data_IF_119491943762
#
_entry.id   IF_119491943762
#
_cell.length_a   1.000
_cell.length_b   1.000
_cell.length_c   1.000
_cell.angle_alpha   90.00
_cell.angle_beta   90.00
_cell.angle_gamma   90.00
#
_symmetry.space_group_name_H-M   'P 1'
#
loop_
_entity.id
_entity.type
_entity.pdbx_description
1 polymer ?
#
# COMPACT_ATOMS: atom_id res chain seq x y z
N UNK A 1 7.69 -38.10 6.10
CA UNK A 1 6.72 -37.71 6.60
C UNK A 1 6.10 -35.95 5.88
N UNK A 2 5.03 -36.35 5.05
CA UNK A 2 4.65 -34.87 4.68
C UNK A 2 4.01 -33.91 5.96
N UNK A 3 4.67 -32.31 5.91
CA UNK A 3 5.00 -31.75 6.39
C UNK A 3 3.20 -30.67 6.83
N UNK A 4 2.84 -31.55 6.47
CA UNK A 4 1.32 -30.55 5.98
C UNK A 4 -0.24 -31.44 6.64
N UNK A 5 0.34 -32.98 7.07
CA UNK A 5 -0.61 -33.99 7.69
C UNK A 5 -1.29 -33.49 8.87
N UNK A 6 -0.76 -32.65 9.90
CA UNK A 6 -1.05 -32.39 10.82
C UNK A 6 -1.25 -30.68 11.32
N UNK A 7 -1.82 -29.93 10.18
CA UNK A 7 -2.13 -28.81 9.64
C UNK A 7 -4.10 -28.72 10.43
N UNK A 8 -4.24 -28.15 11.47
CA UNK A 8 -5.31 -28.08 12.35
C UNK A 8 -6.18 -26.70 11.51
N UNK A 9 -5.96 -25.41 10.55
CA UNK A 9 -6.35 -24.60 10.20
C UNK A 9 -5.26 -23.67 9.26
N UNK A 10 -5.66 -22.50 8.58
CA UNK A 10 -5.16 -21.71 7.87
C UNK A 10 -5.23 -20.65 7.98
N UNK A 11 -4.42 -19.56 8.22
CA UNK A 11 -4.67 -18.01 8.24
C UNK A 11 -4.17 -17.43 7.10
N UNK A 12 -4.61 -16.24 6.46
CA UNK A 12 -3.89 -15.45 5.10
C UNK A 12 -4.15 -14.07 5.86
N UNK A 13 -3.23 -13.83 5.60
CA UNK A 13 -3.02 -12.16 4.85
C UNK A 13 -3.67 -12.08 4.13
N UNK A 14 -4.26 -10.20 4.23
CA UNK A 14 -4.94 -9.71 3.31
C UNK A 14 -4.42 -9.56 1.66
N UNK A 15 -3.85 -7.89 1.71
CA UNK A 15 -3.24 -7.04 0.85
C UNK A 15 -1.88 -7.97 0.74
N UNK A 16 -1.88 -8.06 -0.99
CA UNK A 16 -0.89 -8.98 -1.36
C UNK A 16 -0.79 -10.65 -0.86
N UNK A 17 -1.96 -11.13 -0.58
CA UNK A 17 -1.90 -12.36 -0.33
C UNK A 17 -2.91 -13.14 -0.83
N UNK A 18 -4.60 -12.22 -0.61
CA UNK A 18 -5.87 -12.80 -0.77
C UNK A 18 -6.54 -12.10 -2.53
N UNK A 19 -6.24 -10.62 -1.70
CA UNK A 19 -6.34 -9.58 -2.67
C UNK A 19 -5.23 -9.01 -3.23
N UNK A 20 -5.02 -8.46 -4.91
CA UNK A 20 -4.45 -7.40 -5.38
C UNK A 20 -4.81 -5.81 -5.33
N UNK A 21 -3.98 -5.30 -3.91
CA UNK A 21 -4.39 -3.93 -3.57
C UNK A 21 -3.20 -2.95 -3.66
N UNK A 22 -2.46 -3.43 -4.66
CA UNK A 22 -0.75 -2.68 -4.96
C UNK A 22 -1.65 -1.51 -6.27
N UNK A 23 -2.67 -1.75 -6.60
CA UNK A 23 -3.06 -0.29 -7.65
C UNK A 23 -3.71 0.64 -7.17
N UNK A 24 -4.63 0.67 -6.00
CA UNK A 24 -5.31 1.29 -5.10
C UNK A 24 -4.52 2.07 -4.21
N UNK A 25 -3.20 1.50 -3.01
CA UNK A 25 -2.13 1.50 -2.52
C UNK A 25 -1.22 2.61 -3.61
N UNK A 26 -0.89 2.57 -4.81
CA UNK A 26 -0.18 3.27 -5.76
C UNK A 26 -1.17 4.60 -5.96
N UNK A 27 -2.27 4.20 -6.36
CA UNK A 27 -3.05 5.53 -7.08
C UNK A 27 -3.07 6.48 -5.70
N UNK A 28 -3.75 5.91 -3.97
CA UNK A 28 -3.80 7.03 -3.14
C UNK A 28 -2.20 7.74 -3.06
N UNK A 29 -1.18 6.81 -3.13
CA UNK A 29 0.22 7.55 -2.96
C UNK A 29 0.39 8.61 -3.74
N UNK A 30 0.35 8.34 -5.45
CA UNK A 30 0.49 9.30 -6.11
C UNK A 30 -0.74 10.44 -5.90
N UNK A 31 -2.15 10.26 -5.60
CA UNK A 31 -2.95 11.47 -5.15
C UNK A 31 -2.22 12.30 -4.12
N UNK A 32 -2.10 11.44 -3.00
CA UNK A 32 -1.17 12.53 -1.62
C UNK A 32 0.19 13.02 -2.00
N UNK A 33 0.93 12.42 -2.78
CA UNK A 33 2.24 12.95 -3.11
C UNK A 33 1.72 14.40 -3.96
N UNK A 34 1.16 14.46 -5.19
CA UNK A 34 0.21 15.38 -6.00
C UNK A 34 -0.57 16.07 -5.46
N UNK A 35 -1.27 16.13 -4.23
CA UNK A 35 -1.67 17.48 -3.25
C UNK A 35 -0.41 17.91 -2.45
N UNK A 36 0.65 17.85 -2.04
CA UNK A 36 1.67 18.30 -1.92
C UNK A 36 2.49 19.10 -3.25
N UNK A 37 1.97 19.08 -4.03
CA UNK A 37 2.97 19.76 -5.51
C UNK A 37 4.44 18.79 -5.49
N UNK A 38 4.25 17.48 -5.04
CA UNK A 38 5.17 16.99 -5.25
C UNK A 38 5.54 15.69 -6.59
N UNK A 39 6.41 15.36 -7.08
CA UNK A 39 6.45 14.26 -8.22
C UNK A 39 5.69 13.36 -7.75
N UNK A 40 4.69 12.66 -8.45
CA UNK A 40 4.17 11.45 -8.74
C UNK A 40 5.04 10.64 -8.99
N UNK A 41 4.72 9.38 -8.26
CA UNK A 41 6.04 8.08 -7.98
C UNK A 41 5.62 6.94 -9.63
N UNK A 42 4.13 6.52 -9.66
CA UNK A 42 3.49 5.63 -10.54
C UNK A 42 3.55 4.25 -10.13
N UNK A 43 2.72 3.51 -9.87
CA UNK A 43 2.65 1.97 -9.79
C UNK A 43 3.72 1.38 -9.66
N UNK A 44 4.39 0.92 -10.39
CA UNK A 44 5.78 0.31 -10.86
C UNK A 44 6.86 0.85 -9.69
N UNK A 45 6.76 1.75 -8.99
CA UNK A 45 7.62 2.41 -8.21
C UNK A 45 7.12 2.22 -6.63
N UNK A 46 5.64 2.35 -6.61
CA UNK A 46 5.19 2.47 -5.18
C UNK A 46 4.76 0.64 -4.76
N UNK A 47 4.46 0.07 -5.79
CA UNK A 47 4.79 -1.21 -5.43
C UNK A 47 5.73 -1.74 -4.69
N UNK A 48 7.27 -1.25 -5.16
CA UNK A 48 8.29 -1.49 -4.37
C UNK A 48 8.42 -1.31 -3.23
N UNK A 49 7.73 -0.50 -2.69
CA UNK A 49 7.99 -0.16 -1.25
C UNK A 49 6.33 -0.64 0.07
N UNK A 50 5.63 -1.36 -0.70
CA UNK A 50 4.71 -1.69 0.12
C UNK A 50 5.07 -2.98 1.22
N UNK A 51 4.41 -3.10 1.81
CA UNK A 51 4.61 -4.50 2.71
C UNK A 51 4.86 -4.26 4.45
N UNK A 52 5.07 -2.90 4.43
CA UNK A 52 6.40 -2.86 5.78
C UNK A 52 5.07 -1.44 6.47
N UNK A 53 4.27 -1.45 6.43
CA UNK A 53 2.70 -0.72 6.67
C UNK A 53 3.04 0.78 6.05
N UNK A 54 2.18 1.85 6.22
CA UNK A 54 1.59 2.69 6.02
C UNK A 54 2.63 4.18 6.07
N UNK A 55 2.81 3.94 7.37
CA UNK A 55 4.26 4.83 7.82
C UNK A 55 5.61 4.65 7.28
N UNK A 56 5.86 3.75 6.58
CA UNK A 56 7.08 3.34 6.70
C UNK A 56 6.43 4.22 4.56
N UNK A 57 5.99 3.48 4.27
CA UNK A 57 5.55 3.52 3.10
C UNK A 57 5.47 5.04 2.89
N UNK A 58 4.38 5.49 3.44
CA UNK A 58 4.70 7.59 3.17
C UNK A 58 6.12 7.82 3.02
N UNK A 59 7.05 7.31 4.27
CA UNK A 59 8.34 8.00 4.30
C UNK A 59 8.90 8.17 3.31
N UNK A 60 9.20 6.14 2.62
CA UNK A 60 9.64 6.28 1.40
C UNK A 60 9.27 7.22 0.04
N UNK A 61 7.87 7.18 -0.20
CA UNK A 61 7.32 8.15 -1.45
C UNK A 61 8.01 9.77 -0.89
N UNK A 62 7.89 10.33 0.18
CA UNK A 62 8.23 11.39 0.62
C UNK A 62 9.84 11.51 0.31
N UNK A 63 10.96 10.64 0.84
CA UNK A 63 11.94 10.75 0.73
C UNK A 63 12.52 10.39 -0.90
N UNK A 64 11.61 9.83 -1.84
CA UNK A 64 12.38 9.89 -3.30
C UNK A 64 11.26 10.84 -4.06
N UNK A 65 10.22 11.62 -3.30
CA UNK A 65 9.69 12.75 -4.00
C UNK A 65 10.57 13.88 -4.31
N UNK A 66 10.83 14.32 -3.16
CA UNK A 66 11.76 15.18 -2.34
C UNK A 66 13.25 14.68 -3.09
N UNK A 67 13.59 13.98 -3.63
CA UNK A 67 14.86 13.61 -4.48
C UNK A 67 14.79 13.96 -6.14
N UNK A 68 13.27 13.49 -6.27
CA UNK A 68 12.87 13.70 -7.94
C UNK A 68 12.54 15.00 -7.98
N UNK A 69 12.20 15.37 -7.01
CA UNK A 69 11.79 17.46 -7.11
C UNK A 69 12.87 18.03 -7.48
N UNK A 70 14.32 17.52 -6.58
CA UNK A 70 15.77 18.10 -6.80
C UNK A 70 15.98 18.43 -8.16
N UNK A 71 16.02 16.72 -8.57
CA UNK A 71 16.98 16.13 -9.71
C UNK A 71 15.88 17.18 -11.34
N UNK A 72 14.66 17.46 -10.93
CA UNK A 72 13.68 17.44 -12.20
C UNK A 72 13.99 19.47 -11.90
N UNK A 73 14.56 19.92 -10.71
CA UNK A 73 14.76 21.49 -10.98
C UNK A 73 16.03 21.87 -11.35
N UNK A 74 16.77 20.62 -10.97
CA UNK A 74 18.71 20.59 -11.25
C UNK A 74 18.66 21.04 -12.79
N UNK A 75 18.02 20.01 -13.65
CA UNK A 75 17.94 19.66 -15.00
C UNK A 75 17.35 20.78 -15.94
N UNK A 76 16.56 21.81 -15.48
CA UNK A 76 15.53 22.64 -15.31
C UNK A 76 16.85 23.89 -15.31
N UNK A 77 17.53 23.90 -14.78
CA UNK A 77 18.56 24.80 -14.14
C UNK A 77 18.07 25.90 -13.22
N UNK A 78 16.58 25.29 -12.57
CA UNK A 78 16.24 26.22 -10.93
C UNK A 78 16.87 26.15 -10.04
N UNK A 79 17.03 27.13 -9.25
CA UNK A 79 17.51 27.03 -7.74
C UNK A 79 16.78 25.62 -6.59
N UNK A 80 17.87 25.02 -6.00
CA UNK A 80 17.53 24.43 -5.17
C UNK A 80 16.00 25.29 -4.18
N UNK A 81 14.84 24.05 -3.29
CA UNK A 81 13.74 25.07 -2.59
C UNK A 81 14.06 24.13 -1.55
N UNK A 82 14.47 25.22 -0.41
CA UNK A 82 14.00 24.88 0.95
C UNK A 82 12.50 24.20 1.18
N UNK A 83 12.22 23.29 1.95
CA UNK A 83 11.00 23.13 2.17
C UNK A 83 11.01 24.11 3.34
N UNK A 84 9.76 24.83 3.53
CA UNK A 84 8.94 25.41 4.49
C UNK A 84 8.88 24.86 5.62
N UNK A 85 8.01 23.48 5.22
CA UNK A 85 7.59 22.62 6.30
C UNK A 85 8.48 21.25 6.37
N UNK A 86 8.88 21.22 8.37
CA UNK A 86 9.93 20.10 8.02
C UNK A 86 9.55 18.79 8.05
N UNK A 87 10.52 18.23 7.20
CA UNK A 87 10.38 16.47 6.96
C UNK A 87 9.01 15.90 7.49
N UNK A 88 9.30 15.86 9.42
CA UNK A 88 8.62 14.65 9.98
C UNK A 88 7.37 15.44 9.69
N UNK A 89 7.15 16.79 9.67
CA UNK A 89 5.51 17.47 9.47
C UNK A 89 5.07 17.31 8.12
N UNK A 90 6.15 17.03 7.18
CA UNK A 90 5.41 16.35 5.36
C UNK A 90 4.68 15.05 5.66
N UNK A 91 5.84 14.24 6.07
CA UNK A 91 5.00 12.56 6.20
C UNK A 91 3.75 12.75 7.35
N UNK A 92 3.13 13.31 8.10
CA UNK A 92 2.30 13.46 8.99
C UNK A 92 1.23 14.03 7.92
N UNK A 93 1.61 14.84 7.25
CA UNK A 93 0.47 15.42 6.16
C UNK A 93 0.36 14.67 5.37
N UNK A 94 1.24 14.16 4.51
CA UNK A 94 1.26 12.97 3.28
C UNK A 94 0.16 12.17 4.11
N UNK A 95 0.72 11.00 5.15
CA UNK A 95 0.11 10.07 5.56
C UNK A 95 -1.58 10.53 5.98
N UNK A 96 -2.08 11.78 6.63
CA UNK A 96 -3.20 12.05 6.30
C UNK A 96 -3.85 12.07 5.42
N UNK A 97 -3.50 12.83 4.15
CA UNK A 97 -4.16 12.62 2.67
C UNK A 97 -3.78 11.02 2.06
N UNK A 98 -2.95 10.26 2.26
CA UNK A 98 -2.96 8.82 1.62
C UNK A 98 -3.90 8.44 2.60
N UNK A 99 -4.15 8.06 3.55
CA UNK A 99 -5.50 7.46 4.38
C UNK A 99 -6.82 8.36 3.90
N UNK A 100 -7.02 9.42 3.76
CA UNK A 100 -7.90 9.63 3.16
C UNK A 100 -8.14 9.51 1.87
N UNK A 101 -7.22 9.86 0.65
CA UNK A 101 -7.60 9.15 -0.83
C UNK A 101 -7.80 7.85 -0.53
N UNK A 102 -6.98 6.35 0.02
CA UNK A 102 -6.62 5.59 0.10
C UNK A 102 -8.40 4.89 0.52
N UNK A 103 -9.00 5.91 1.25
CA UNK A 103 -10.49 5.41 1.93
C UNK A 103 -11.29 5.48 0.74
N UNK A 104 -11.17 6.46 -0.32
CA UNK A 104 -11.71 6.99 -1.77
C UNK A 104 -11.55 5.85 -2.98
N UNK A 105 -10.46 5.51 -3.20
CA UNK A 105 -10.31 4.46 -4.19
C UNK A 105 -9.88 3.06 -3.96
N UNK A 106 -9.83 2.61 -2.48
CA UNK A 106 -9.58 1.01 -2.38
C UNK A 106 -10.51 0.29 -2.62
N UNK A 107 -11.68 0.63 -2.82
CA UNK A 107 -12.96 -0.22 -3.44
C UNK A 107 -12.76 -0.28 -4.90
N UNK A 108 -12.52 0.97 -5.60
CA UNK A 108 -12.22 0.14 -6.90
C UNK A 108 -11.33 -0.14 -7.89
N UNK A 109 -10.14 -0.56 -6.83
CA UNK A 109 -8.89 -0.99 -7.48
C UNK A 109 -8.57 -2.74 -6.66
N UNK A 110 -9.17 -3.21 -5.75
CA UNK A 110 -9.32 -4.35 -4.97
C UNK A 110 -9.64 -5.82 -5.56
N UNK A 111 -8.86 -6.22 -6.38
CA UNK A 111 -9.19 -7.79 -6.79
C UNK A 111 -8.65 -9.12 -6.21
N UNK A 112 -9.43 -9.97 -6.27
CA UNK A 112 -9.01 -11.22 -5.43
C UNK A 112 -7.75 -11.69 -6.63
N UNK A 113 -6.87 -12.50 -6.29
CA UNK A 113 -5.62 -13.51 -6.79
C UNK A 113 -6.37 -14.00 -7.94
N UNK A 114 -5.98 -14.37 -9.12
CA UNK A 114 -6.06 -15.96 -9.15
C UNK A 114 -6.33 -16.70 -8.69
N UNK A 115 -7.83 -17.37 -8.19
CA UNK A 115 -7.58 -19.24 -7.91
C UNK A 115 -7.94 -18.93 -6.74
N UNK A 116 -7.72 -17.70 -5.88
CA UNK A 116 -8.43 -17.55 -4.66
C UNK A 116 -9.11 -17.74 -4.04
N UNK A 117 -10.57 -17.73 -5.00
CA UNK A 117 -11.72 -17.82 -4.36
C UNK A 117 -11.77 -19.20 -4.47
N UNK A 118 -11.69 -20.03 -5.38
CA UNK A 118 -11.19 -21.51 -5.85
C UNK A 118 -10.73 -22.26 -4.22
N UNK A 119 -9.12 -22.14 -4.21
CA UNK A 119 -8.79 -22.29 -3.25
C UNK A 119 -9.11 -22.16 -1.76
N UNK A 120 -9.57 -20.97 -1.18
CA UNK A 120 -10.09 -20.80 -0.02
C UNK A 120 -11.68 -21.92 -0.05
N UNK A 121 -12.65 -21.95 -1.23
CA UNK A 121 -13.42 -22.91 -1.58
C UNK A 121 -12.96 -24.26 -1.06
N UNK A 122 -11.92 -24.68 -1.87
CA UNK A 122 -11.65 -26.07 -1.47
C UNK A 122 -10.67 -26.43 -0.13
N UNK A 123 -10.33 -25.57 0.92
CA UNK A 123 -9.78 -25.68 1.97
C UNK A 123 -11.07 -25.83 3.04
N UNK A 124 -11.89 -24.90 2.88
CA UNK A 124 -13.16 -24.94 3.52
C UNK A 124 -13.85 -26.59 3.28
N UNK A 125 -14.05 -27.15 1.98
CA UNK A 125 -14.64 -27.84 1.83
C UNK A 125 -13.98 -29.14 2.00
N UNK A 126 -12.97 -29.00 2.52
CA UNK A 126 -11.67 -30.17 3.68
C UNK A 126 -11.82 -29.62 4.82
N UNK A 127 -13.18 -29.30 5.44
CA UNK A 127 -12.80 -28.73 6.56
C UNK A 127 -11.94 -28.07 7.80
N UNK A 128 -11.02 -27.55 6.68
CA UNK A 128 -9.94 -26.34 7.71
C UNK A 128 -10.82 -25.61 8.05
N UNK A 129 -10.39 -24.90 9.18
CA UNK A 129 -10.81 -23.56 9.72
C UNK A 129 -9.96 -22.13 9.11
N UNK A 130 -10.46 -21.43 8.70
CA UNK A 130 -9.88 -19.91 8.02
C UNK A 130 -9.93 -18.94 8.50
N UNK A 131 -8.85 -18.82 8.94
CA UNK A 131 -8.87 -17.07 9.38
C UNK A 131 -8.32 -15.99 8.44
N UNK A 132 -8.54 -15.10 8.80
CA UNK A 132 -8.24 -13.62 8.16
C UNK A 132 -6.89 -13.06 9.31
N UNK A 133 -5.75 -12.66 8.52
CA UNK A 133 -4.88 -11.96 10.17
C UNK A 133 -3.76 -11.05 9.48
N UNK A 134 -4.35 -9.76 8.92
CA UNK A 134 -4.16 -8.68 8.26
C UNK A 134 -3.73 -7.61 9.37
N UNK A 135 -2.87 -6.56 8.72
CA UNK A 135 -2.79 -5.35 9.32
C UNK A 135 -3.19 -4.02 8.58
N UNK A 136 -4.58 -4.54 7.71
CA UNK A 136 -5.13 -3.69 7.20
C UNK A 136 -6.23 -2.93 8.34
N UNK A 137 -6.44 -1.59 8.07
CA UNK A 137 -7.29 -1.08 9.59
C UNK A 137 -8.48 -1.41 9.57
N UNK A 138 -9.00 -1.98 10.71
CA UNK A 138 -10.49 -2.64 10.91
C UNK A 138 -11.83 -2.21 10.00
N UNK A 139 -11.80 -0.51 10.18
CA UNK A 139 -13.36 -0.33 9.54
C UNK A 139 -13.11 -0.79 8.21
N UNK A 140 -11.71 -1.05 6.84
CA UNK A 140 -12.03 -1.92 5.68
C UNK A 140 -11.88 -3.33 5.46
N UNK A 141 -11.86 -4.16 6.64
CA UNK A 141 -12.41 -5.89 6.78
C UNK A 141 -13.25 -5.89 7.53
N UNK A 142 -14.20 -5.09 8.99
CA UNK A 142 -15.36 -5.98 9.32
C UNK A 142 -16.11 -6.04 8.31
N UNK A 143 -16.84 -7.33 8.68
CA UNK A 143 -18.01 -8.25 7.39
C UNK A 143 -19.13 -6.79 7.74
#
# INVERSE_FOLDING_TARGET
>A
MSKFEDIRGVAFDLDGTLVDSAPGLAAAVDMALYALELPVAGEERVITWIGNGADVLMERALTWARQERATLRKTMGKPPVDDDIPAEEQVRILRKLFDRYYGEVAEEGTFLFPHVADTLGALQAKGLPLGLVTNKPTPFVAP
#
